data_IF_453553157524
#
_entry.id   IF_453553157524
#
_cell.length_a   1.000
_cell.length_b   1.000
_cell.length_c   1.000
_cell.angle_alpha   90.00
_cell.angle_beta   90.00
_cell.angle_gamma   90.00
#
_symmetry.space_group_name_H-M   'P 1'
#
loop_
_entity.id
_entity.type
_entity.pdbx_description
1 polymer ?
#
# COMPACT_ATOMS: atom_id res chain seq x y z
N UNK A 1 1.48 -8.64 -19.14
CA UNK A 1 1.45 -8.99 -17.74
C UNK A 1 1.28 -8.14 -16.85
N UNK A 2 0.55 -7.63 -16.42
CA UNK A 2 0.63 -6.47 -15.21
C UNK A 2 1.03 -6.85 -14.00
N UNK A 3 2.65 -6.63 -13.56
CA UNK A 3 2.96 -7.12 -12.25
C UNK A 3 1.94 -6.34 -11.07
N UNK A 4 1.84 -7.75 -10.18
CA UNK A 4 0.80 -7.86 -9.28
C UNK A 4 2.00 -6.57 -7.93
N UNK A 5 1.74 -5.94 -7.89
CA UNK A 5 2.18 -4.83 -6.81
C UNK A 5 1.47 -5.35 -5.64
N UNK A 6 1.92 -5.73 -4.54
CA UNK A 6 1.17 -5.93 -3.01
C UNK A 6 1.40 -5.41 -2.70
N UNK A 7 -0.05 -4.14 -2.34
CA UNK A 7 0.20 -3.26 -1.14
C UNK A 7 -0.40 -3.49 -0.14
N UNK A 8 0.36 -3.36 1.18
CA UNK A 8 -0.36 -3.41 2.19
C UNK A 8 -1.41 -3.48 2.66
N UNK A 9 -2.62 -4.32 2.74
CA UNK A 9 -3.63 -3.90 2.75
C UNK A 9 -4.34 -4.86 3.91
N UNK A 10 -4.88 -4.30 5.13
CA UNK A 10 -6.00 -5.54 5.58
C UNK A 10 -7.17 -5.80 5.49
N UNK A 11 -8.10 -7.11 5.89
CA UNK A 11 -9.88 -7.09 5.55
C UNK A 11 -9.85 -6.84 7.07
N UNK A 12 -10.64 -6.38 6.75
CA UNK A 12 -12.06 -5.44 8.00
C UNK A 12 -13.36 -6.46 7.38
N UNK A 13 -13.78 -6.97 8.75
CA UNK A 13 -15.34 -7.88 8.91
C UNK A 13 -15.85 -6.48 9.68
N UNK A 14 -17.13 -5.71 8.90
CA UNK A 14 -17.64 -5.04 9.43
C UNK A 14 -18.34 -5.29 10.93
N UNK A 15 -18.59 -6.35 11.46
CA UNK A 15 -19.19 -7.03 12.99
C UNK A 15 -18.13 -7.13 13.97
N UNK A 16 -16.39 -6.37 13.19
CA UNK A 16 -15.25 -6.61 14.39
C UNK A 16 -14.92 -5.16 14.16
N UNK A 17 -15.35 -4.32 13.88
CA UNK A 17 -14.88 -2.96 13.77
C UNK A 17 -15.33 -2.44 15.22
N UNK A 18 -13.30 -2.16 15.80
CA UNK A 18 -13.85 -1.43 17.63
C UNK A 18 -13.41 -0.32 17.31
N UNK A 19 -13.71 0.40 18.00
CA UNK A 19 -13.26 1.68 17.79
C UNK A 19 -11.77 2.52 17.31
N UNK A 20 -11.03 2.02 17.21
CA UNK A 20 -9.84 2.50 16.08
C UNK A 20 -9.63 1.98 15.14
N UNK A 21 -10.34 1.15 14.51
CA UNK A 21 -10.58 0.14 13.47
C UNK A 21 -10.09 1.25 11.90
N UNK A 22 -10.36 2.66 11.88
CA UNK A 22 -9.68 3.55 10.93
C UNK A 22 -8.44 4.39 11.62
N UNK A 23 -7.81 3.92 12.02
CA UNK A 23 -6.93 4.72 12.29
C UNK A 23 -5.82 4.30 11.24
N UNK A 24 -5.07 4.98 10.86
CA UNK A 24 -3.91 5.28 9.77
C UNK A 24 -4.40 4.09 8.58
N UNK A 25 -5.53 4.47 8.40
CA UNK A 25 -5.93 3.95 6.76
C UNK A 25 -6.18 5.21 6.02
N UNK A 26 -5.18 4.68 4.83
CA UNK A 26 -5.59 6.09 3.45
C UNK A 26 -6.49 5.74 2.47
N UNK A 27 -6.65 4.61 2.19
CA UNK A 27 -7.98 4.14 1.64
C UNK A 27 -8.54 2.86 2.25
N UNK A 28 -9.77 2.90 1.96
CA UNK A 28 -11.01 2.14 2.13
C UNK A 28 -11.66 1.33 0.80
N UNK A 29 -11.47 -0.27 0.55
CA UNK A 29 -12.43 -0.25 -0.46
C UNK A 29 -13.38 -1.36 0.06
N UNK A 30 -14.21 -0.94 -0.24
CA UNK A 30 -16.11 -1.51 0.39
C UNK A 30 -16.28 -2.66 -0.64
N UNK A 31 -15.98 -3.49 -0.32
CA UNK A 31 -15.83 -4.82 -1.50
C UNK A 31 -17.27 -5.94 -0.67
N UNK A 32 -18.44 -6.08 -1.61
CA UNK A 32 -19.22 -6.97 -1.52
C UNK A 32 -20.37 -5.70 -1.55
N UNK A 33 -21.98 -6.19 -0.18
CA UNK A 33 -23.39 -5.94 -0.76
C UNK A 33 -22.75 -4.29 0.06
N UNK A 34 -24.25 -3.58 -0.34
CA UNK A 34 -24.45 -2.06 -0.11
C UNK A 34 -24.22 -2.30 1.31
N UNK A 35 -23.41 -0.55 1.44
CA UNK A 35 -22.89 -0.60 2.95
C UNK A 35 -23.72 0.85 3.54
N UNK A 36 -23.64 1.21 4.84
CA UNK A 36 -24.11 2.32 5.09
C UNK A 36 -22.97 3.47 5.15
N UNK A 37 -22.88 5.00 4.35
CA UNK A 37 -21.57 6.22 4.53
C UNK A 37 -21.29 6.19 6.48
N UNK A 38 -22.73 5.79 7.06
CA UNK A 38 -22.11 6.37 8.21
C UNK A 38 -21.26 5.35 9.00
N UNK A 39 -20.99 4.01 8.53
CA UNK A 39 -19.97 2.90 9.46
C UNK A 39 -18.35 3.72 8.26
N UNK A 40 -18.58 4.27 7.63
CA UNK A 40 -17.56 4.84 6.86
C UNK A 40 -16.85 6.17 7.58
N UNK A 41 -17.71 6.59 8.16
CA UNK A 41 -17.84 8.65 8.77
C UNK A 41 -16.52 8.37 9.48
N UNK A 42 -15.97 7.64 10.50
CA UNK A 42 -14.65 7.66 11.46
C UNK A 42 -13.38 7.89 10.19
N UNK A 43 -13.41 7.23 9.07
CA UNK A 43 -12.20 7.40 8.44
C UNK A 43 -12.59 8.78 7.38
N UNK A 44 -13.91 9.14 6.74
CA UNK A 44 -13.46 10.05 5.95
C UNK A 44 -13.65 11.02 6.68
N UNK A 45 -13.84 11.12 8.12
CA UNK A 45 -13.34 12.40 8.97
C UNK A 45 -12.03 12.41 9.40
N UNK A 46 -11.46 11.42 9.11
CA UNK A 46 -9.64 11.02 8.93
C UNK A 46 -8.78 11.66 7.73
N UNK A 47 -9.43 11.54 6.72
CA UNK A 47 -9.21 12.21 5.47
C UNK A 47 -8.64 10.96 4.52
N UNK A 48 -9.18 10.09 4.44
CA UNK A 48 -9.55 8.52 4.03
C UNK A 48 -10.14 8.63 2.55
N UNK A 49 -10.15 8.12 1.74
CA UNK A 49 -10.50 7.74 0.52
C UNK A 49 -11.29 6.41 0.44
N UNK A 50 -12.31 6.40 0.26
CA UNK A 50 -13.13 5.22 -0.04
C UNK A 50 -13.49 4.90 -1.55
N UNK A 51 -13.06 3.95 -1.79
CA UNK A 51 -13.57 3.17 -2.74
C UNK A 51 -14.76 1.99 -3.08
N UNK A 52 -15.58 2.61 -3.86
CA UNK A 52 -16.50 1.67 -3.88
C UNK A 52 -17.05 1.39 -5.40
N UNK A 53 -17.49 -0.11 -5.55
CA UNK A 53 -18.47 -0.61 -6.65
C UNK A 53 -19.52 0.53 -7.24
N UNK A 54 -20.08 0.28 -8.45
CA UNK A 54 -21.36 0.99 -8.89
C UNK A 54 -22.36 0.83 -7.91
N UNK A 55 -22.73 -0.43 -7.20
CA UNK A 55 -23.89 -0.94 -6.64
C UNK A 55 -23.87 -0.20 -5.20
N UNK A 56 -22.90 0.57 -4.92
CA UNK A 56 -22.82 1.26 -3.69
C UNK A 56 -22.62 2.97 -3.93
N UNK A 57 -23.76 3.05 -5.03
CA UNK A 57 -23.26 4.40 -5.21
C UNK A 57 -24.58 5.25 -4.25
N UNK A 58 -25.51 4.98 -3.60
CA UNK A 58 -26.17 5.50 -2.49
C UNK A 58 -24.92 6.36 -1.54
N UNK A 59 -24.16 5.83 -1.30
CA UNK A 59 -22.53 5.97 -0.78
C UNK A 59 -22.83 8.07 -1.00
N UNK A 60 -22.54 8.50 -2.17
CA UNK A 60 -22.32 9.77 -2.70
C UNK A 60 -23.87 10.55 -2.27
N UNK A 61 -25.32 10.05 -1.90
CA UNK A 61 -26.11 10.77 -2.08
C UNK A 61 -26.19 11.97 -1.28
N UNK A 62 -26.50 12.96 -1.60
CA UNK A 62 -26.34 14.44 -1.25
C UNK A 62 -24.99 15.36 -1.13
N UNK A 63 -23.85 14.55 -1.80
CA UNK A 63 -22.52 14.61 -2.02
C UNK A 63 -22.11 15.54 -3.42
N UNK A 64 -21.58 16.52 -3.32
CA UNK A 64 -20.70 16.88 -4.38
C UNK A 64 -19.52 16.31 -5.37
N UNK A 65 -19.91 16.03 -6.58
CA UNK A 65 -18.51 15.80 -7.71
C UNK A 65 -17.49 16.71 -7.65
N UNK A 66 -16.39 15.89 -7.83
CA UNK A 66 -14.89 16.80 -7.43
C UNK A 66 -14.33 16.68 -8.58
N UNK A 67 -14.67 15.36 -9.44
CA UNK A 67 -14.42 15.30 -10.95
C UNK A 67 -14.84 13.68 -11.14
N UNK A 68 -13.50 13.48 -12.04
CA UNK A 68 -13.18 11.93 -12.75
C UNK A 68 -11.92 12.03 -12.15
N UNK A 69 -11.68 10.61 -12.15
CA UNK A 69 -10.17 10.27 -12.49
C UNK A 69 -10.11 9.41 -13.96
N UNK A 70 -9.14 9.61 -14.12
CA UNK A 70 -8.41 8.44 -15.04
C UNK A 70 -8.81 6.99 -15.84
N UNK A 71 -8.84 6.73 -14.64
CA UNK A 71 -9.59 4.86 -14.31
C UNK A 71 -11.38 5.34 -14.35
N UNK A 72 -11.83 6.21 -14.54
CA UNK A 72 -13.32 6.23 -15.29
C UNK A 72 -14.24 6.31 -13.62
N UNK A 73 -13.47 6.65 -12.59
CA UNK A 73 -13.58 6.66 -10.98
C UNK A 73 -14.24 7.89 -10.68
N UNK A 74 -15.89 8.14 -10.15
CA UNK A 74 -16.38 9.49 -10.23
C UNK A 74 -15.88 9.84 -8.73
N UNK A 75 -15.50 10.89 -8.63
CA UNK A 75 -14.72 11.33 -7.08
C UNK A 75 -16.34 11.92 -6.63
N UNK A 76 -16.03 12.05 -5.12
CA UNK A 76 -17.11 13.09 -3.91
C UNK A 76 -16.02 13.21 -3.45
N UNK A 77 -16.51 14.70 -2.68
CA UNK A 77 -16.09 15.18 -1.56
C UNK A 77 -16.95 14.18 -0.14
N UNK A 78 -16.16 14.64 0.90
CA UNK A 78 -17.07 13.57 1.78
C UNK A 78 -16.18 13.71 2.93
N UNK A 79 -16.66 15.00 3.95
CA UNK A 79 -15.60 15.51 5.00
C UNK A 79 -14.37 15.91 4.90
N UNK A 80 -13.32 15.55 5.34
CA UNK A 80 -11.91 15.61 5.13
C UNK A 80 -11.48 14.69 3.82
N UNK A 81 -12.09 13.63 3.77
CA UNK A 81 -12.23 12.52 2.83
C UNK A 81 -12.78 12.54 1.01
N UNK A 82 -12.64 11.68 0.86
CA UNK A 82 -13.48 11.44 -0.21
C UNK A 82 -13.73 10.12 -0.59
N UNK A 83 -15.05 9.88 -1.25
CA UNK A 83 -15.67 9.00 -2.17
C UNK A 83 -15.41 8.51 -3.48
N UNK A 84 -14.85 7.65 -4.37
CA UNK A 84 -14.38 7.24 -5.73
C UNK A 84 -15.32 6.05 -5.91
N UNK A 85 -15.85 6.45 -6.99
CA UNK A 85 -17.43 5.67 -7.00
C UNK A 85 -16.80 5.15 -8.57
N UNK A 86 -16.87 3.78 -8.49
CA UNK A 86 -16.04 2.86 -10.03
C UNK A 86 -17.50 3.38 -10.95
N UNK A 87 -17.39 3.05 -12.45
CA UNK A 87 -18.09 3.27 -12.85
C UNK A 87 -18.38 1.74 -13.79
N UNK A 88 -18.09 0.54 -13.13
CA UNK A 88 -19.06 -0.86 -13.25
C UNK A 88 -18.57 -1.26 -11.59
N UNK A 89 -19.36 -2.33 -12.10
CA UNK A 89 -19.22 -3.58 -10.65
C UNK A 89 -17.61 -4.10 -11.16
N UNK A 90 -17.39 -4.05 -9.60
CA UNK A 90 -15.82 -4.52 -9.15
C UNK A 90 -15.91 -6.42 -9.87
N UNK A 91 -14.77 -7.18 -10.72
CA UNK A 91 -14.82 -8.19 -10.97
C UNK A 91 -13.52 -9.52 -10.22
N UNK A 92 -12.85 -8.27 -10.06
CA UNK A 92 -11.58 -8.53 -9.58
C UNK A 92 -10.82 -7.59 -8.02
N UNK A 93 -10.87 -8.53 -6.99
CA UNK A 93 -10.48 -7.57 -6.20
C UNK A 93 -8.84 -7.25 -6.06
N UNK A 94 -7.74 -7.85 -7.18
CA UNK A 94 -6.69 -7.02 -7.11
C UNK A 94 -7.25 -5.97 -8.15
N UNK A 95 -7.50 -5.75 -9.12
CA UNK A 95 -7.67 -4.63 -9.88
C UNK A 95 -8.27 -3.66 -8.90
N UNK A 96 -8.81 -3.97 -8.18
CA UNK A 96 -9.94 -2.97 -6.62
C UNK A 96 -8.31 -2.08 -6.22
N UNK A 97 -7.06 -2.71 -5.80
CA UNK A 97 -6.50 -2.39 -5.55
C UNK A 97 -5.28 -1.37 -6.16
N UNK A 98 -5.13 -2.06 -7.08
CA UNK A 98 -4.58 -1.48 -7.94
C UNK A 98 -5.31 0.13 -8.68
N UNK A 99 -6.25 0.26 -8.65
CA UNK A 99 -7.20 1.67 -8.76
C UNK A 99 -7.01 2.35 -7.05
N UNK A 100 -7.06 1.85 -6.15
CA UNK A 100 -6.63 2.27 -5.17
C UNK A 100 -5.17 3.03 -4.91
N UNK A 101 -4.52 2.56 -5.28
CA UNK A 101 -3.01 2.98 -5.60
C UNK A 101 -3.26 4.30 -6.72
N UNK A 102 -3.73 3.90 -8.05
CA UNK A 102 -3.90 5.02 -9.33
C UNK A 102 -4.15 6.21 -8.32
N UNK A 103 -5.53 5.98 -7.36
CA UNK A 103 -6.54 7.09 -6.74
C UNK A 103 -5.78 7.80 -5.82
N UNK A 104 -4.85 7.28 -4.81
CA UNK A 104 -3.98 7.73 -4.12
C UNK A 104 -2.71 8.11 -4.18
N UNK A 105 -2.31 8.11 -5.49
CA UNK A 105 -1.05 7.98 -6.07
C UNK A 105 0.15 7.57 -5.61
N UNK A 106 1.27 7.42 -5.41
CA UNK A 106 2.49 7.03 -5.37
C UNK A 106 2.88 7.79 -3.83
N UNK A 107 2.46 8.91 -3.42
CA UNK A 107 2.78 9.39 -2.52
C UNK A 107 2.14 8.72 -0.98
N UNK A 108 1.46 7.72 -1.37
CA UNK A 108 0.75 7.08 -0.31
C UNK A 108 1.42 5.58 -0.36
N UNK A 109 2.75 5.29 -0.65
CA UNK A 109 3.02 4.09 -0.93
C UNK A 109 3.90 3.88 0.28
N UNK A 110 3.59 2.79 1.24
CA UNK A 110 4.76 2.32 2.48
C UNK A 110 6.21 1.77 1.82
N UNK A 111 5.88 1.20 0.71
CA UNK A 111 7.38 0.79 0.51
C UNK A 111 7.23 0.48 -1.28
N UNK A 112 8.77 0.83 -1.71
CA UNK A 112 8.90 1.01 -3.44
C UNK A 112 10.05 -0.18 -3.47
N UNK A 113 9.77 -0.68 -4.50
CA UNK A 113 10.98 -1.13 -5.03
C UNK A 113 11.54 -0.63 -6.87
N UNK A 114 13.14 -0.58 -6.52
CA UNK A 114 13.54 -0.26 -8.63
C UNK A 114 14.08 -1.25 -8.77
N UNK A 115 14.18 -1.33 -10.21
CA UNK A 115 15.02 -2.68 -11.06
C UNK A 115 14.60 -4.16 -10.53
N UNK A 116 13.34 -4.30 -10.05
CA UNK A 116 13.00 -5.34 -9.29
C UNK A 116 12.65 -6.61 -10.07
N UNK A 117 12.98 -6.39 -11.03
CA UNK A 117 11.91 -7.44 -12.14
C UNK A 117 11.02 -8.36 -11.81
N UNK A 118 11.33 -9.60 -11.45
CA UNK A 118 9.84 -10.39 -11.09
C UNK A 118 9.94 -10.37 -9.79
N UNK A 119 10.45 -9.27 -8.65
CA UNK A 119 10.10 -8.95 -7.67
C UNK A 119 9.23 -8.35 -6.72
N UNK A 120 8.69 -9.28 -5.46
CA UNK A 120 7.72 -8.91 -4.73
C UNK A 120 8.33 -8.48 -3.60
N UNK A 121 7.80 -7.22 -2.83
CA UNK A 121 8.00 -6.87 -1.57
C UNK A 121 6.97 -7.03 -0.60
N UNK A 122 7.33 -7.13 0.85
CA UNK A 122 6.11 -7.40 1.87
C UNK A 122 6.72 -6.72 3.14
N UNK A 123 6.45 -5.50 3.35
CA UNK A 123 7.10 -4.72 4.47
C UNK A 123 6.03 -4.93 5.65
N UNK A 124 6.68 -5.17 7.00
CA UNK A 124 6.15 -5.15 8.16
C UNK A 124 7.03 -3.99 8.83
N UNK A 125 6.59 -3.57 10.16
CA UNK A 125 6.77 -2.82 11.20
C UNK A 125 6.21 -2.65 12.64
N UNK A 126 6.81 -2.13 13.19
CA UNK A 126 6.45 -2.30 14.53
C UNK A 126 7.07 -0.39 15.32
N UNK A 127 7.16 -0.51 16.30
CA UNK A 127 7.44 0.84 16.66
C UNK A 127 9.16 0.19 16.98
N UNK A 128 9.66 -0.21 16.93
CA UNK A 128 11.31 -0.39 17.21
C UNK A 128 11.75 -1.00 15.79
N UNK A 129 11.32 -0.89 14.75
CA UNK A 129 11.85 -1.10 13.27
C UNK A 129 10.73 -1.08 12.72
N UNK A 130 11.98 -1.95 11.20
CA UNK A 130 11.02 -2.63 10.25
C UNK A 130 11.66 -3.83 9.32
N UNK A 131 10.61 -4.53 8.67
CA UNK A 131 11.14 -5.56 7.56
C UNK A 131 10.92 -5.86 6.88
N UNK A 132 11.37 -5.57 5.14
CA UNK A 132 10.53 -5.81 3.99
C UNK A 132 11.45 -6.80 3.56
N UNK A 133 11.27 -8.22 3.58
CA UNK A 133 10.73 -9.18 2.93
C UNK A 133 10.23 -9.14 1.28
N UNK A 134 11.62 -9.53 0.70
CA UNK A 134 11.55 -9.36 -0.94
C UNK A 134 11.72 -11.16 -1.70
N UNK A 135 10.92 -11.27 -2.66
CA UNK A 135 11.06 -12.58 -2.83
C UNK A 135 11.10 -12.28 -4.54
N UNK A 136 12.37 -12.73 -5.01
CA UNK A 136 12.20 -13.02 -6.52
C UNK A 136 11.95 -14.44 -7.00
N UNK A 137 10.98 -13.97 -7.91
CA UNK A 137 10.14 -15.51 -8.56
C UNK A 137 10.85 -16.13 -9.38
N UNK A 138 11.73 -15.10 -10.16
CA UNK A 138 12.28 -15.75 -11.23
C UNK A 138 13.67 -16.83 -11.55
N UNK A 139 13.61 -16.96 -9.99
CA UNK A 139 15.28 -17.94 -9.30
C UNK A 139 16.57 -17.48 -10.11
N UNK A 140 16.42 -16.57 -10.40
CA UNK A 140 17.86 -15.86 -11.47
C UNK A 140 18.16 -14.51 -10.29
N UNK A 141 19.39 -13.98 -9.87
CA UNK A 141 19.76 -12.95 -9.81
C UNK A 141 19.51 -11.78 -10.37
N UNK A 142 18.78 -10.88 -10.07
CA UNK A 142 18.41 -9.36 -10.82
C UNK A 142 19.66 -8.89 -11.80
N UNK A 143 19.55 -8.77 -13.18
CA UNK A 143 20.40 -8.61 -13.69
C UNK A 143 20.95 -7.40 -13.68
N UNK A 144 20.04 -6.01 -12.78
CA UNK A 144 20.79 -4.59 -12.38
C UNK A 144 20.17 -4.47 -10.80
N UNK A 145 21.46 -3.89 -9.96
CA UNK A 145 20.54 -3.08 -8.82
C UNK A 145 19.65 -3.06 -8.55
N UNK A 146 19.48 -3.65 -7.50
CA UNK A 146 17.85 -3.38 -6.96
C UNK A 146 18.01 -2.44 -5.71
N UNK A 147 17.02 -1.49 -5.55
CA UNK A 147 16.84 -0.67 -4.18
C UNK A 147 15.45 -0.75 -3.97
N UNK A 148 15.40 -0.59 -3.20
CA UNK A 148 14.15 -0.76 -1.39
C UNK A 148 14.13 0.59 -0.81
N UNK A 149 13.10 1.17 -1.12
CA UNK A 149 12.98 2.82 -0.31
C UNK A 149 11.43 2.20 0.73
N UNK A 150 11.74 2.49 1.75
CA UNK A 150 10.80 2.54 2.84
C UNK A 150 10.31 3.96 3.37
N UNK A 151 8.60 4.33 3.76
CA UNK A 151 7.72 5.34 4.07
C UNK A 151 8.03 5.22 5.23
N UNK A 152 9.40 5.48 6.22
CA UNK A 152 9.83 5.68 7.59
C UNK A 152 11.58 5.94 7.39
N UNK A 153 12.11 6.68 8.30
CA UNK A 153 13.09 7.26 8.62
C UNK A 153 13.67 5.96 9.64
N UNK A 154 14.94 5.28 8.91
CA UNK A 154 15.59 4.50 9.79
C UNK A 154 17.19 4.67 9.49
N UNK A 155 17.94 4.92 10.92
CA UNK A 155 19.10 5.23 10.21
C UNK A 155 20.40 3.94 10.36
N UNK A 156 19.58 2.70 10.54
CA UNK A 156 20.29 1.36 10.24
C UNK A 156 19.74 0.56 9.40
N UNK A 157 19.95 -0.44 8.79
CA UNK A 157 19.46 -1.46 7.75
C UNK A 157 20.58 -1.92 7.60
N UNK A 158 20.24 -3.53 7.75
CA UNK A 158 20.84 -5.01 7.52
C UNK A 158 19.72 -5.93 6.07
N UNK A 159 20.86 -6.54 5.42
CA UNK A 159 20.03 -7.55 4.64
C UNK A 159 20.69 -9.31 5.58
N UNK A 160 19.55 -9.57 5.08
CA UNK A 160 20.16 -11.28 5.50
C UNK A 160 19.44 -11.99 4.10
N UNK A 161 20.14 -13.23 3.85
CA UNK A 161 19.11 -14.17 2.39
C UNK A 161 19.40 -15.65 3.49
N UNK A 162 18.49 -16.41 2.84
CA UNK A 162 18.08 -17.78 3.10
C UNK A 162 19.16 -18.66 3.18
N UNK A 163 20.70 -18.53 3.52
CA UNK A 163 21.77 -19.19 3.09
C UNK A 163 22.36 -18.52 4.19
N UNK A 164 21.85 -18.10 5.31
CA UNK A 164 23.32 -17.39 6.21
C UNK A 164 23.81 -16.07 5.84
N UNK A 165 23.93 -15.18 4.61
CA UNK A 165 24.40 -14.26 4.09
C UNK A 165 24.06 -13.47 5.34
N UNK A 166 24.73 -12.17 5.87
CA UNK A 166 24.04 -11.02 6.39
C UNK A 166 24.98 -9.96 6.37
N UNK A 167 24.30 -8.92 5.69
CA UNK A 167 25.33 -7.10 5.47
C UNK A 167 24.91 -6.34 6.26
N UNK A 168 25.16 -5.73 6.53
CA UNK A 168 24.90 -3.85 6.82
C UNK A 168 24.72 -2.73 5.75
N UNK A 169 23.34 -2.35 5.31
CA UNK A 169 23.47 -1.70 3.97
C UNK A 169 23.75 -0.16 4.15
N UNK A 170 24.24 0.38 3.88
CA UNK A 170 24.39 2.45 3.34
C UNK A 170 23.25 2.49 3.41
N UNK A 171 22.34 3.51 4.51
CA UNK A 171 21.12 4.21 4.21
C UNK A 171 21.10 5.24 3.82
N UNK A 172 20.39 5.23 2.50
CA UNK A 172 20.34 7.18 2.18
C UNK A 172 18.86 7.66 2.20
N UNK A 173 18.76 9.12 2.34
CA UNK A 173 17.37 9.24 2.95
C UNK A 173 16.80 10.19 1.29
N UNK A 174 15.42 9.66 1.23
CA UNK A 174 14.72 10.07 -0.04
C UNK A 174 13.61 10.27 0.41
N UNK A 175 12.63 11.15 0.06
CA UNK A 175 11.15 11.81 0.16
C UNK A 175 10.94 11.59 1.52
N UNK A 176 11.31 11.49 2.28
CA UNK A 176 11.66 11.19 3.53
C UNK A 176 11.57 10.04 4.54
N UNK A 177 11.75 9.31 3.32
CA UNK A 177 12.11 7.94 3.60
C UNK A 177 13.38 7.32 3.97
N UNK A 178 13.93 5.94 4.13
CA UNK A 178 14.87 5.76 3.47
C UNK A 178 15.04 4.66 2.77
N UNK A 179 15.93 4.77 1.83
CA UNK A 179 16.69 3.94 0.38
C UNK A 179 17.90 2.94 0.98
N UNK A 180 17.40 1.76 0.38
CA UNK A 180 19.07 1.17 0.32
C UNK A 180 18.95 0.40 -0.75
N UNK A 181 20.39 0.36 -1.08
CA UNK A 181 20.72 -0.77 -2.27
C UNK A 181 20.69 -2.14 -1.97
N UNK A 182 20.16 -2.70 -2.44
CA UNK A 182 19.96 -4.55 -2.22
C UNK A 182 21.07 -5.17 -2.94
N UNK A 183 22.26 -5.91 -2.18
CA UNK A 183 23.28 -6.65 -2.80
C UNK A 183 22.39 -7.60 -4.07
N UNK A 184 23.03 -8.36 -4.88
CA UNK A 184 22.37 -9.29 -5.69
C UNK A 184 21.88 -10.80 -4.67
N UNK A 185 20.77 -11.40 -4.87
CA UNK A 185 19.94 -12.29 -4.31
C UNK A 185 19.22 -12.96 -5.34
N UNK A 186 19.24 -14.12 -5.17
CA UNK A 186 18.69 -15.37 -6.00
C UNK A 186 17.05 -15.75 -5.95
N UNK A 187 16.32 -15.69 -4.69
CA UNK A 187 15.36 -16.08 -4.15
C UNK A 187 14.57 -15.11 -3.48
N UNK A 188 15.56 -14.89 -2.18
CA UNK A 188 15.11 -13.97 -1.25
C UNK A 188 16.26 -13.18 -0.51
N UNK A 189 15.18 -12.12 -0.15
CA UNK A 189 16.27 -11.21 0.97
C UNK A 189 15.15 -10.73 1.91
N UNK A 190 15.66 -10.62 3.29
CA UNK A 190 14.89 -9.98 3.95
C UNK A 190 16.17 -8.55 4.40
N UNK A 191 14.98 -7.03 4.74
CA UNK A 191 15.94 -6.10 4.81
C UNK A 191 15.32 -5.46 6.05
N UNK A 192 16.05 -5.78 6.96
CA UNK A 192 15.42 -5.04 8.42
C UNK A 192 16.34 -3.90 8.57
N UNK A 193 15.60 -2.77 9.35
CA UNK A 193 15.47 -1.55 9.12
C UNK A 193 14.94 -1.10 11.07
N UNK A 194 16.50 -0.45 11.45
CA UNK A 194 16.76 -0.52 13.01
C UNK A 194 16.53 0.85 13.35
N UNK A 195 15.86 1.55 14.29
CA UNK A 195 15.90 2.64 14.80
C UNK A 195 17.64 2.53 15.62
N UNK A 196 18.34 4.17 15.97
CA UNK A 196 20.00 3.46 16.58
C UNK A 196 19.60 3.23 18.05
N UNK A 197 19.90 2.45 18.71
CA UNK A 197 19.54 1.86 19.75
C UNK A 197 20.31 3.46 20.66
#
# INVERSE_FOLDING_TARGET
LSFRRQFPARILHPSRLGNKWSNGLRAIAVIGNETDRNVLQPALDAGATVLASATNQKLTQGLTTTGIHDNGYKLFAAGKGSIAISPTEWNDPYGVIQDAQRILSRGNDVVRLWNSGSSIAHPTQNNSGASVQVLNYSGRPAGHPMSVWLARRFPEAQVSDLFGRTETLTTDRRNEGTEVNVPVFTTYAAIDFKERA
#
